data_IF_646483673171
#
_entry.id   IF_646483673171
#
_cell.length_a   1.000
_cell.length_b   1.000
_cell.length_c   1.000
_cell.angle_alpha   90.00
_cell.angle_beta   90.00
_cell.angle_gamma   90.00
#
_symmetry.space_group_name_H-M   'P 1'
#
loop_
_entity.id
_entity.type
_entity.pdbx_description
1 polymer ?
#
# COMPACT_ATOMS: atom_id res chain seq x y z
N UNK A 1 -19.60 49.69 0.67
CA UNK A 1 -19.01 49.12 1.96
C UNK A 1 -18.79 47.48 1.73
N UNK A 2 -17.00 47.18 1.60
CA UNK A 2 -16.99 45.70 0.99
C UNK A 2 -17.61 44.92 1.98
N UNK A 3 -18.30 43.89 1.21
CA UNK A 3 -18.65 42.73 1.35
C UNK A 3 -17.68 41.40 1.88
N UNK A 4 -17.06 41.70 3.28
CA UNK A 4 -16.70 40.64 3.50
C UNK A 4 -17.19 39.32 3.82
N UNK A 5 -16.79 38.57 3.36
CA UNK A 5 -16.64 37.02 3.32
C UNK A 5 -17.47 36.68 4.76
N UNK A 6 -17.97 35.59 5.10
CA UNK A 6 -18.22 35.49 6.47
C UNK A 6 -17.19 33.51 6.53
N UNK A 7 -16.18 33.53 7.00
CA UNK A 7 -15.58 32.47 7.24
C UNK A 7 -15.83 31.43 8.36
N UNK A 8 -15.41 30.24 7.98
CA UNK A 8 -15.11 29.30 8.90
C UNK A 8 -15.70 29.43 10.77
N UNK A 9 -14.45 30.09 10.83
CA UNK A 9 -13.95 31.10 12.47
C UNK A 9 -15.24 32.23 12.38
N UNK A 10 -16.15 32.49 11.89
CA UNK A 10 -17.18 33.35 11.96
C UNK A 10 -18.38 32.81 12.65
N UNK A 11 -18.51 31.32 11.97
CA UNK A 11 -19.68 30.68 11.57
C UNK A 11 -19.27 29.95 13.14
N UNK A 12 -17.89 29.30 13.65
CA UNK A 12 -17.73 28.88 14.85
C UNK A 12 -18.62 29.33 16.50
N UNK A 13 -17.78 30.75 15.64
CA UNK A 13 -18.20 32.18 17.06
C UNK A 13 -20.00 31.90 16.97
N UNK A 14 -20.75 31.32 16.14
CA UNK A 14 -22.20 31.53 16.07
C UNK A 14 -22.79 30.23 16.54
N UNK A 15 -21.92 29.00 16.75
CA UNK A 15 -22.67 28.01 17.40
C UNK A 15 -22.41 26.85 16.59
N UNK A 16 -21.62 26.76 15.06
CA UNK A 16 -21.93 26.07 14.28
C UNK A 16 -20.60 25.03 14.47
N UNK A 17 -21.10 23.54 14.70
CA UNK A 17 -19.63 22.45 14.87
C UNK A 17 -18.90 22.27 13.80
N UNK A 18 -17.74 21.67 14.17
CA UNK A 18 -16.87 21.68 12.65
C UNK A 18 -17.21 20.74 11.74
N UNK A 19 -17.43 20.78 11.10
CA UNK A 19 -17.34 19.42 9.75
C UNK A 19 -18.86 20.27 8.75
N UNK A 20 -19.59 18.98 7.89
CA UNK A 20 -20.18 19.61 7.52
C UNK A 20 -21.29 20.83 7.29
N UNK A 21 -21.79 21.02 8.60
CA UNK A 21 -22.41 22.05 8.75
C UNK A 21 -22.16 23.27 8.70
N UNK A 22 -20.82 23.58 8.58
CA UNK A 22 -19.88 24.83 8.16
C UNK A 22 -19.89 24.80 6.72
N UNK A 23 -19.83 23.83 5.59
CA UNK A 23 -19.68 23.73 4.98
C UNK A 23 -21.39 23.94 4.09
N UNK A 24 -21.83 23.22 4.40
CA UNK A 24 -23.79 23.32 3.91
C UNK A 24 -23.52 25.23 4.40
N UNK A 25 -23.79 25.78 5.29
CA UNK A 25 -23.94 27.39 5.76
C UNK A 25 -22.92 28.02 4.75
N UNK A 26 -21.60 27.43 4.94
CA UNK A 26 -20.82 29.04 3.47
C UNK A 26 -21.58 28.53 2.24
N UNK A 27 -21.93 27.06 1.65
CA UNK A 27 -22.60 27.01 0.51
C UNK A 27 -24.12 27.60 0.40
N UNK A 28 -25.16 27.61 1.47
CA UNK A 28 -26.17 28.44 1.34
C UNK A 28 -25.84 30.04 0.72
N UNK A 29 -25.33 30.37 1.84
CA UNK A 29 -25.06 31.94 2.07
C UNK A 29 -24.82 32.46 0.61
N UNK A 30 -23.75 31.69 -0.37
CA UNK A 30 -23.51 32.09 -1.91
C UNK A 30 -24.28 31.45 -2.52
N UNK A 31 -25.12 30.91 -2.73
CA UNK A 31 -26.10 30.50 -3.58
C UNK A 31 -27.63 31.18 -2.99
N UNK A 32 -28.24 31.47 -2.04
CA UNK A 32 -29.31 31.58 -1.73
C UNK A 32 -29.12 33.08 -1.09
N UNK A 33 -28.31 33.53 -0.34
CA UNK A 33 -28.18 34.68 0.10
C UNK A 33 -26.95 36.00 -0.36
N UNK A 34 -26.83 35.50 -1.07
CA UNK A 34 -25.41 36.50 -1.97
C UNK A 34 -25.44 38.30 -1.69
N UNK A 35 -26.75 38.58 -1.88
CA UNK A 35 -26.82 40.02 -2.28
C UNK A 35 -27.72 40.66 -0.48
N UNK A 36 -27.55 39.77 0.19
CA UNK A 36 -27.67 40.18 2.02
C UNK A 36 -27.13 40.46 2.22
N UNK A 37 -27.05 41.58 3.58
CA UNK A 37 -25.79 42.62 4.21
C UNK A 37 -25.26 40.72 5.10
N UNK A 38 -24.00 41.08 5.87
CA UNK A 38 -23.31 40.29 6.91
C UNK A 38 -24.22 40.21 7.87
N UNK A 39 -24.80 41.35 8.36
CA UNK A 39 -25.77 41.16 9.35
C UNK A 39 -27.04 40.24 9.47
N UNK A 40 -27.46 40.89 8.38
CA UNK A 40 -28.72 39.35 7.57
C UNK A 40 -28.52 38.18 7.48
N UNK A 41 -27.15 37.84 6.90
CA UNK A 41 -26.58 36.52 7.35
C UNK A 41 -26.46 36.20 8.37
N UNK A 42 -25.44 36.37 9.49
CA UNK A 42 -25.35 36.25 10.39
C UNK A 42 -27.01 35.82 11.73
N UNK A 43 -27.63 36.84 11.69
CA UNK A 43 -28.65 36.56 12.03
C UNK A 43 -30.08 35.45 11.59
N UNK A 44 -29.85 35.05 10.70
CA UNK A 44 -30.21 33.66 9.88
C UNK A 44 -29.52 32.38 10.58
N UNK A 45 -28.18 32.10 10.06
CA UNK A 45 -27.48 31.28 10.72
C UNK A 45 -28.09 31.44 12.43
N UNK A 46 -28.01 32.23 12.81
CA UNK A 46 -27.54 31.80 15.05
C UNK A 46 -29.37 31.44 14.79
N UNK A 47 -30.84 31.65 14.20
CA UNK A 47 -31.83 31.19 14.13
C UNK A 47 -31.82 29.97 13.48
N UNK A 48 -31.23 29.14 12.34
CA UNK A 48 -31.09 27.80 11.71
C UNK A 48 -30.02 26.98 12.87
N UNK A 49 -29.22 27.64 13.56
CA UNK A 49 -28.15 26.74 14.65
C UNK A 49 -29.24 26.62 15.66
N UNK A 50 -29.62 27.69 16.52
CA UNK A 50 -30.65 27.74 17.66
C UNK A 50 -31.82 26.61 17.92
N UNK A 51 -32.52 26.15 16.38
CA UNK A 51 -33.26 25.38 16.28
C UNK A 51 -33.71 25.09 14.27
N UNK A 52 -32.70 23.88 14.72
CA UNK A 52 -32.15 23.41 13.44
C UNK A 52 -33.83 22.78 12.84
N UNK A 53 -34.92 22.05 13.33
CA UNK A 53 -35.97 20.95 13.23
C UNK A 53 -36.39 22.14 12.73
N UNK A 54 -36.58 23.08 12.59
CA UNK A 54 -38.13 24.26 12.03
C UNK A 54 -37.44 24.18 10.78
N UNK A 55 -36.12 24.08 10.54
CA UNK A 55 -35.53 24.30 9.17
C UNK A 55 -35.12 22.93 8.03
N UNK A 56 -35.82 22.07 8.11
CA UNK A 56 -35.52 20.68 7.90
C UNK A 56 -36.05 20.64 6.36
N UNK A 57 -37.25 21.48 6.52
CA UNK A 57 -38.13 21.64 4.62
C UNK A 57 -37.71 22.74 4.19
N UNK A 58 -36.57 23.64 4.76
CA UNK A 58 -36.63 24.97 3.72
C UNK A 58 -35.45 24.50 2.98
N UNK A 59 -36.35 25.21 1.65
CA UNK A 59 -35.01 25.15 0.25
C UNK A 59 -33.49 25.50 0.83
N UNK A 60 -33.20 26.65 1.11
CA UNK A 60 -32.05 27.00 1.70
C UNK A 60 -31.35 26.30 2.69
N UNK A 61 -32.13 25.91 3.77
CA UNK A 61 -31.46 26.24 5.07
C UNK A 61 -31.78 24.34 5.38
N UNK A 62 -32.43 23.79 4.55
CA UNK A 62 -32.63 22.25 5.13
C UNK A 62 -31.30 21.21 5.32
N UNK A 63 -30.33 21.94 3.90
CA UNK A 63 -29.25 20.78 3.80
C UNK A 63 -28.64 21.23 5.62
N UNK A 64 -28.89 22.98 5.56
CA UNK A 64 -27.67 23.25 6.74
C UNK A 64 -28.20 22.75 8.28
N UNK A 65 -29.51 22.52 8.18
CA UNK A 65 -30.28 21.92 9.40
C UNK A 65 -30.30 20.36 9.60
N UNK A 66 -30.40 19.80 8.60
CA UNK A 66 -29.77 18.37 8.65
C UNK A 66 -28.54 17.86 9.02
N UNK A 67 -27.53 18.92 8.60
CA UNK A 67 -26.35 18.27 8.58
C UNK A 67 -26.04 18.85 10.31
N UNK A 68 -26.98 20.00 11.13
CA UNK A 68 -26.98 20.09 12.39
C UNK A 68 -27.49 19.03 13.12
N UNK A 69 -28.31 18.74 12.54
CA UNK A 69 -29.55 17.42 13.32
C UNK A 69 -29.10 16.31 12.90
N UNK A 70 -28.23 15.91 11.94
CA UNK A 70 -27.40 14.90 12.16
C UNK A 70 -26.26 14.94 12.78
N UNK A 71 -26.12 15.27 13.88
CA UNK A 71 -24.83 14.63 14.84
C UNK A 71 -24.57 13.40 14.77
N UNK A 72 -24.08 12.74 13.79
CA UNK A 72 -22.84 11.75 14.18
C UNK A 72 -21.95 12.44 15.37
N UNK A 73 -22.66 11.67 16.68
CA UNK A 73 -21.46 12.38 18.07
C UNK A 73 -19.96 11.82 17.76
N UNK A 74 -19.36 12.32 16.59
CA UNK A 74 -17.96 12.15 16.21
C UNK A 74 -17.04 12.11 17.75
N UNK A 75 -17.44 11.82 18.44
CA UNK A 75 -17.09 12.22 20.16
C UNK A 75 -16.88 11.03 20.83
N UNK A 76 -18.28 10.28 20.14
CA UNK A 76 -18.62 8.84 21.12
C UNK A 76 -17.07 7.99 20.25
N UNK A 77 -16.61 6.95 21.20
CA UNK A 77 -15.64 5.99 21.12
C UNK A 77 -16.87 4.75 20.64
N UNK A 78 -16.02 4.49 18.88
CA UNK A 78 -17.20 2.89 19.00
C UNK A 78 -16.42 1.78 19.90
N UNK A 79 -17.59 0.98 20.44
CA UNK A 79 -16.97 -0.33 21.35
C UNK A 79 -16.15 -1.09 20.22
N UNK A 80 -15.06 -1.78 20.90
CA UNK A 80 -14.44 -3.15 20.16
C UNK A 80 -15.51 -4.16 20.71
N UNK A 81 -15.98 -5.15 19.54
CA UNK A 81 -16.48 -6.92 19.94
C UNK A 81 -15.79 -7.22 21.55
N UNK A 82 -16.91 -7.96 22.35
CA UNK A 82 -15.96 -8.35 24.03
C UNK A 82 -15.36 -9.56 23.06
N UNK A 83 -15.68 -10.43 22.12
CA UNK A 83 -14.73 -11.59 21.79
C UNK A 83 -14.08 -11.11 19.92
N UNK A 84 -13.44 -11.77 19.43
CA UNK A 84 -13.17 -11.86 19.22
C UNK A 84 -13.83 -12.83 17.80
N UNK A 85 -13.96 -12.15 16.47
CA UNK A 85 -13.83 -13.59 15.38
C UNK A 85 -12.79 -14.61 15.27
N UNK A 86 -13.35 -15.89 15.33
CA UNK A 86 -12.14 -16.70 14.69
C UNK A 86 -11.81 -16.53 13.36
N UNK A 87 -10.07 -17.24 13.36
CA UNK A 87 -9.15 -16.68 12.03
C UNK A 87 -8.16 -17.74 12.03
N UNK A 88 -7.69 -17.94 10.98
CA UNK A 88 -6.49 -19.19 10.89
C UNK A 88 -4.93 -18.18 11.13
N UNK A 89 -4.23 -18.68 11.20
CA UNK A 89 -2.47 -18.47 12.03
C UNK A 89 -2.03 -19.42 11.32
N UNK A 90 -1.26 -19.60 9.97
CA UNK A 90 -0.28 -19.75 9.15
C UNK A 90 1.16 -19.72 10.20
N UNK A 91 1.73 -20.85 10.31
CA UNK A 91 3.15 -20.51 10.69
C UNK A 91 3.44 -19.71 12.16
N UNK A 92 1.91 -20.31 13.06
CA UNK A 92 2.33 -19.42 14.33
C UNK A 92 3.31 -19.70 14.80
N UNK A 93 3.63 -20.42 15.19
CA UNK A 93 5.31 -20.76 15.98
C UNK A 93 6.53 -19.56 15.19
N UNK A 94 6.37 -19.05 14.33
CA UNK A 94 7.42 -18.25 13.69
C UNK A 94 6.86 -16.84 14.17
N UNK A 95 5.48 -16.63 14.28
CA UNK A 95 5.17 -15.33 14.60
C UNK A 95 5.30 -14.42 16.30
N UNK A 96 6.04 -13.01 15.88
CA UNK A 96 6.02 -12.85 17.39
C UNK A 96 4.69 -12.18 18.05
N UNK A 97 4.56 -12.02 18.80
CA UNK A 97 3.16 -12.23 20.08
C UNK A 97 2.78 -10.06 19.88
N UNK A 98 3.44 -9.58 19.06
CA UNK A 98 3.16 -8.09 18.96
C UNK A 98 1.70 -8.25 17.44
N UNK A 99 2.38 -9.13 16.62
CA UNK A 99 1.77 -8.77 15.52
C UNK A 99 0.68 -10.04 15.57
N UNK A 100 -0.06 -11.12 16.98
CA UNK A 100 -0.42 -11.51 16.93
C UNK A 100 -1.82 -10.93 17.54
N UNK A 101 -1.53 -9.66 18.64
CA UNK A 101 -2.40 -9.09 19.41
C UNK A 101 -2.91 -8.01 18.58
N UNK A 102 -1.83 -7.45 17.14
CA UNK A 102 -2.15 -6.51 16.64
C UNK A 102 -3.88 -6.95 15.70
N UNK A 103 -3.69 -8.47 15.02
CA UNK A 103 -4.42 -8.93 14.26
C UNK A 103 -5.81 -9.44 15.38
N UNK A 104 -5.47 -9.93 16.56
CA UNK A 104 -6.35 -9.80 17.88
C UNK A 104 -7.23 -8.66 17.85
N UNK A 105 -6.64 -7.41 18.07
CA UNK A 105 -7.39 -6.20 17.93
C UNK A 105 -8.37 -6.19 16.58
N UNK A 106 -7.85 -6.11 15.55
CA UNK A 106 -8.62 -5.86 14.56
C UNK A 106 -9.42 -6.74 13.77
N UNK A 107 -9.96 -8.56 14.78
CA UNK A 107 -10.61 -8.97 14.79
C UNK A 107 -12.02 -8.82 15.64
N UNK A 108 -12.07 -7.98 16.49
CA UNK A 108 -13.00 -7.20 17.23
C UNK A 108 -13.07 -6.05 16.74
N UNK A 109 -12.88 -5.26 15.82
CA UNK A 109 -13.75 -4.58 15.12
C UNK A 109 -15.08 -5.25 14.83
N UNK A 110 -16.00 -3.66 14.86
CA UNK A 110 -17.62 -4.08 14.59
C UNK A 110 -17.79 -4.53 12.71
N UNK A 111 -16.93 -3.82 11.92
CA UNK A 111 -17.01 -4.06 10.87
C UNK A 111 -16.08 -5.36 10.42
N UNK A 112 -15.31 -5.79 11.09
CA UNK A 112 -14.89 -6.95 10.77
C UNK A 112 -15.34 -8.71 10.23
N UNK A 113 -15.21 -8.95 8.96
CA UNK A 113 -16.30 -10.53 8.82
C UNK A 113 -15.36 -11.51 9.16
N UNK A 114 -13.85 -11.83 8.45
CA UNK A 114 -13.15 -12.54 7.98
C UNK A 114 -11.86 -12.36 8.51
N UNK A 115 -10.73 -12.69 9.10
CA UNK A 115 -9.43 -12.41 8.97
C UNK A 115 -8.36 -14.05 8.79
N UNK A 116 -7.65 -13.68 8.65
CA UNK A 116 -6.11 -14.63 8.11
C UNK A 116 -4.64 -13.71 8.50
N UNK A 117 -4.15 -14.67 9.07
CA UNK A 117 -2.65 -14.61 9.46
C UNK A 117 -1.52 -15.28 8.99
N UNK A 118 -0.61 -14.83 8.10
CA UNK A 118 0.09 -15.06 7.25
C UNK A 118 2.11 -15.81 8.11
N UNK A 119 2.72 -16.77 7.00
CA UNK A 119 3.73 -17.11 8.20
C UNK A 119 4.75 -16.04 8.56
N UNK A 120 4.69 -15.32 6.99
CA UNK A 120 5.85 -14.12 7.69
C UNK A 120 5.25 -12.69 8.30
N UNK A 121 4.13 -13.23 8.85
CA UNK A 121 3.60 -12.20 9.84
C UNK A 121 4.48 -11.55 10.78
N UNK A 122 4.59 -9.85 10.67
CA UNK A 122 5.33 -9.55 11.98
C UNK A 122 4.74 -7.66 12.39
N UNK A 123 5.14 -7.34 13.19
CA UNK A 123 4.53 -6.34 13.70
C UNK A 123 4.91 -5.23 13.23
N UNK A 124 3.65 -4.34 12.51
CA UNK A 124 3.27 -3.39 11.83
C UNK A 124 2.57 -2.07 12.59
N UNK A 125 2.08 -1.39 11.68
CA UNK A 125 1.11 -0.13 12.41
C UNK A 125 -0.47 -0.54 12.03
N UNK A 126 -1.33 -0.49 12.68
CA UNK A 126 -2.50 -1.16 12.80
C UNK A 126 -2.97 -2.49 12.46
N UNK A 127 -2.72 -2.95 11.55
CA UNK A 127 -3.22 -4.43 10.86
C UNK A 127 -1.58 -4.01 10.44
N UNK A 128 -1.10 -5.77 11.65
CA UNK A 128 0.11 -6.28 11.12
C UNK A 128 0.49 -6.20 9.40
N UNK A 129 1.93 -6.73 9.31
CA UNK A 129 2.55 -7.00 7.94
C UNK A 129 2.04 -8.57 7.73
N UNK A 130 1.84 -9.01 6.93
CA UNK A 130 1.37 -10.65 6.79
C UNK A 130 -0.24 -10.99 7.32
N UNK A 131 -0.89 -9.54 7.20
CA UNK A 131 -2.22 -9.30 7.83
C UNK A 131 -3.28 -9.28 6.33
N UNK A 132 -3.93 -10.50 6.58
CA UNK A 132 -6.15 -10.27 5.93
C UNK A 132 -6.95 -10.05 6.68
N UNK A 133 -7.35 -9.04 6.19
CA UNK A 133 -8.53 -8.41 6.80
C UNK A 133 -9.97 -8.90 6.23
N UNK A 134 -11.01 -9.11 6.35
CA UNK A 134 -12.16 -8.86 5.26
C UNK A 134 -13.14 -7.94 6.07
N UNK A 135 -13.72 -7.12 5.68
CA UNK A 135 -14.36 -6.21 6.12
C UNK A 135 -15.69 -5.86 5.36
N UNK A 136 -17.00 -5.45 6.40
CA UNK A 136 -18.24 -5.08 5.27
C UNK A 136 -18.43 -3.66 4.95
N UNK A 137 -18.39 -3.35 4.28
CA UNK A 137 -18.58 -1.96 3.51
C UNK A 137 -17.42 -0.79 4.15
N UNK A 138 -16.42 -1.09 4.32
CA UNK A 138 -15.27 -0.28 5.59
C UNK A 138 -14.00 -0.65 4.58
N UNK A 139 -13.06 0.89 4.45
CA UNK A 139 -12.05 0.41 3.80
C UNK A 139 -10.96 1.04 5.02
N UNK A 140 -9.86 0.57 5.75
CA UNK A 140 -9.12 0.65 6.51
C UNK A 140 -7.80 1.10 5.79
N UNK A 141 -7.42 2.81 6.19
CA UNK A 141 -6.35 3.14 5.24
C UNK A 141 -5.03 2.51 5.75
N UNK A 142 -4.72 2.52 7.18
CA UNK A 142 -3.47 1.53 7.72
C UNK A 142 -3.97 -0.20 7.79
N UNK A 143 -4.84 -0.72 7.22
CA UNK A 143 -4.96 -2.20 6.33
C UNK A 143 -4.34 -2.30 5.01
N UNK A 144 -4.21 -1.27 4.40
CA UNK A 144 -3.87 -1.12 3.25
C UNK A 144 -2.60 -0.94 3.22
N UNK A 145 -2.09 0.01 4.46
CA UNK A 145 -0.51 0.73 4.69
C UNK A 145 -0.10 1.23 4.25
N UNK A 146 0.69 1.97 4.34
CA UNK A 146 1.46 3.33 3.27
C UNK A 146 2.55 3.69 2.55
N UNK A 147 2.57 2.46 2.19
CA UNK A 147 3.26 2.11 0.60
C UNK A 147 1.84 1.45 -0.52
N UNK A 148 1.02 2.56 -0.69
CA UNK A 148 -0.30 1.51 -1.02
C UNK A 148 0.28 0.97 -2.69
N UNK A 149 0.04 0.03 -2.68
CA UNK A 149 0.06 -0.80 -3.88
C UNK A 149 1.43 -1.33 -4.14
N UNK A 150 2.29 -1.30 -3.41
CA UNK A 150 3.57 -2.01 -3.39
C UNK A 150 3.46 -3.59 -3.79
N UNK A 151 4.21 -3.67 -5.00
CA UNK A 151 4.28 -4.81 -5.57
C UNK A 151 5.75 -5.04 -6.03
N UNK A 152 5.53 -6.54 -6.57
CA UNK A 152 6.82 -7.29 -7.12
C UNK A 152 6.10 -7.04 -8.69
N UNK A 153 7.42 -7.25 -9.66
CA UNK A 153 7.61 -7.32 -10.96
C UNK A 153 8.52 -7.72 -11.73
N UNK A 154 8.48 -8.88 -12.21
CA UNK A 154 9.67 -9.95 -12.60
C UNK A 154 9.32 -9.93 -14.02
N UNK A 155 10.55 -9.45 -15.20
CA UNK A 155 10.44 -9.87 -16.11
C UNK A 155 11.83 -11.08 -16.43
N UNK A 156 11.30 -12.26 -17.54
CA UNK A 156 12.39 -13.48 -17.80
C UNK A 156 12.90 -12.97 -19.29
N UNK A 157 14.23 -13.23 -19.54
CA UNK A 157 14.72 -13.01 -20.94
C UNK A 157 15.50 -14.15 -21.70
N UNK A 158 15.50 -14.23 -22.81
CA UNK A 158 16.39 -15.22 -23.43
C UNK A 158 17.41 -15.29 -23.57
N UNK A 159 18.12 -14.86 -22.45
CA UNK A 159 19.61 -14.93 -22.40
C UNK A 159 20.14 -15.86 -21.42
N UNK A 160 21.17 -16.65 -21.71
CA UNK A 160 21.64 -17.51 -21.02
C UNK A 160 22.00 -17.06 -19.61
N UNK A 161 21.84 -17.89 -18.49
CA UNK A 161 22.11 -17.56 -17.17
C UNK A 161 23.72 -17.70 -16.48
N UNK A 162 24.31 -17.90 -17.60
CA UNK A 162 26.25 -17.03 -17.49
C UNK A 162 26.08 -15.89 -17.45
N UNK A 163 25.60 -15.25 -18.47
CA UNK A 163 25.46 -14.02 -19.00
C UNK A 163 26.05 -12.94 -17.61
N UNK A 164 24.76 -13.59 -16.50
CA UNK A 164 25.09 -12.90 -15.39
C UNK A 164 26.61 -12.63 -14.46
N UNK A 165 27.30 -13.76 -14.53
CA UNK A 165 28.64 -14.04 -13.87
C UNK A 165 29.17 -13.13 -14.68
N UNK A 166 29.12 -13.28 -16.12
CA UNK A 166 29.78 -12.92 -17.15
C UNK A 166 29.84 -11.62 -17.37
N UNK A 167 29.15 -10.83 -17.38
CA UNK A 167 28.78 -9.13 -17.46
C UNK A 167 28.22 -8.57 -16.11
N UNK A 168 28.76 -8.83 -14.78
CA UNK A 168 28.17 -8.34 -13.53
C UNK A 168 28.53 -7.48 -13.47
N UNK A 169 29.56 -7.07 -14.17
CA UNK A 169 30.10 -5.20 -13.97
C UNK A 169 28.82 -4.36 -14.93
N UNK A 170 28.55 -4.72 -16.40
CA UNK A 170 27.53 -4.41 -16.90
C UNK A 170 26.13 -4.57 -16.79
N UNK A 171 25.89 -5.30 -15.87
CA UNK A 171 24.52 -5.29 -15.71
C UNK A 171 24.41 -4.18 -13.91
N UNK A 172 25.21 -4.22 -13.24
CA UNK A 172 25.69 -3.17 -12.28
C UNK A 172 25.55 -1.52 -12.79
N UNK A 173 26.40 -1.34 -13.46
CA UNK A 173 26.03 -0.14 -14.66
C UNK A 173 24.90 0.12 -15.23
N UNK A 174 24.33 -0.55 -15.73
CA UNK A 174 22.75 -0.63 -16.07
C UNK A 174 22.02 -0.32 -14.88
N UNK A 175 22.08 -1.56 -13.60
CA UNK A 175 20.71 -1.25 -12.64
C UNK A 175 21.21 0.30 -12.20
N UNK A 176 22.63 0.95 -12.43
CA UNK A 176 22.89 2.75 -11.90
C UNK A 176 22.52 3.41 -12.79
N UNK A 177 21.98 3.09 -14.04
CA UNK A 177 21.28 3.98 -15.09
C UNK A 177 19.92 4.51 -15.15
N UNK A 178 19.61 2.85 -14.76
CA UNK A 178 18.42 2.62 -15.29
C UNK A 178 17.08 2.74 -14.10
N UNK A 179 17.57 2.75 -12.91
CA UNK A 179 16.92 3.22 -11.72
C UNK A 179 16.99 4.12 -11.30
N UNK A 180 16.31 4.21 -9.75
CA UNK A 180 16.47 5.86 -9.28
C UNK A 180 16.02 5.33 -7.89
N UNK A 181 16.86 5.38 -7.07
CA UNK A 181 16.02 4.91 -5.22
C UNK A 181 16.07 6.21 -4.29
N UNK A 182 15.51 6.05 -3.18
CA UNK A 182 15.75 7.36 -2.41
C UNK A 182 14.33 8.37 -3.17
N UNK A 183 15.04 9.74 -3.10
CA UNK A 183 14.51 10.61 -3.18
C UNK A 183 14.97 11.40 -4.71
N UNK A 184 15.71 10.43 -5.06
CA UNK A 184 15.99 10.81 -6.54
C UNK A 184 15.01 10.34 -7.83
N UNK A 185 15.29 10.78 -9.18
CA UNK A 185 14.19 11.07 -9.83
C UNK A 185 14.75 11.23 -11.23
N UNK A 186 14.31 11.16 -12.40
CA UNK A 186 14.58 10.73 -13.49
C UNK A 186 14.61 12.08 -14.09
N UNK A 187 15.70 12.82 -14.71
CA UNK A 187 15.27 14.58 -15.47
C UNK A 187 14.52 14.52 -16.20
N UNK A 188 14.28 13.89 -16.99
CA UNK A 188 13.33 13.48 -18.29
C UNK A 188 12.72 12.21 -17.67
N UNK A 189 11.87 12.29 -17.33
CA UNK A 189 10.51 10.81 -17.03
C UNK A 189 9.92 11.00 -17.83
N UNK A 190 9.69 9.62 -17.93
CA UNK A 190 8.41 8.98 -19.61
C UNK A 190 7.08 9.38 -19.06
N UNK A 191 6.49 9.92 -20.07
CA UNK A 191 5.18 10.20 -20.00
C UNK A 191 4.22 8.89 -19.65
N UNK A 192 3.05 8.61 -19.04
CA UNK A 192 2.41 7.34 -19.00
C UNK A 192 1.13 8.05 -18.52
N UNK A 193 0.12 7.15 -19.33
CA UNK A 193 -1.48 7.51 -19.01
C UNK A 193 -2.15 7.51 -17.84
N UNK A 194 -1.36 6.70 -17.20
CA UNK A 194 -1.79 7.16 -15.44
C UNK A 194 -2.19 8.47 -14.65
N UNK A 195 -1.14 9.50 -15.27
CA UNK A 195 -0.89 10.73 -15.25
C UNK A 195 -1.78 11.72 -15.66
N UNK A 196 -2.54 11.15 -16.52
CA UNK A 196 -3.73 12.07 -17.57
C UNK A 196 -4.65 11.49 -16.59
N UNK A 197 -5.30 10.59 -16.07
CA UNK A 197 -6.46 10.19 -15.12
C UNK A 197 -7.11 11.67 -14.38
N UNK A 198 -8.66 11.97 -14.60
CA UNK A 198 -9.40 12.65 -14.38
C UNK A 198 -9.15 12.78 -12.99
N UNK A 199 -8.88 11.89 -12.01
CA UNK A 199 -8.94 12.01 -10.67
C UNK A 199 -7.91 12.79 -10.17
N UNK A 200 -6.91 13.19 -10.77
CA UNK A 200 -5.81 14.60 -10.69
C UNK A 200 -6.30 15.55 -10.36
N UNK A 201 -7.37 16.07 -11.11
CA UNK A 201 -8.30 17.26 -11.04
C UNK A 201 -9.35 17.46 -10.59
N UNK A 202 -9.13 15.80 -10.11
CA UNK A 202 -11.59 15.64 -9.38
C UNK A 202 -10.61 15.76 -7.62
N UNK A 203 -9.86 14.97 -7.18
CA UNK A 203 -9.59 14.64 -5.84
C UNK A 203 -8.42 16.10 -5.99
N UNK A 204 -8.76 16.90 -4.70
CA UNK A 204 -8.20 17.67 -4.02
C UNK A 204 -6.76 17.18 -3.62
N UNK A 205 -6.56 16.52 -3.12
CA UNK A 205 -5.31 16.03 -2.69
C UNK A 205 -4.81 15.23 -3.85
N UNK A 206 -5.63 14.41 -4.96
CA UNK A 206 -4.61 13.93 -5.25
C UNK A 206 -3.73 15.25 -6.73
N UNK A 207 -4.61 16.21 -6.85
CA UNK A 207 -4.27 17.71 -7.58
C UNK A 207 -2.97 18.14 -7.02
N UNK A 208 -2.92 18.31 -5.45
CA UNK A 208 -1.30 18.76 -5.02
C UNK A 208 -0.24 17.64 -5.58
N UNK A 209 -0.56 16.50 -5.92
CA UNK A 209 0.44 15.43 -5.70
C UNK A 209 0.22 15.09 -7.35
N UNK A 210 -0.11 15.33 -8.18
CA UNK A 210 0.57 15.30 -9.54
C UNK A 210 1.75 15.63 -10.32
N UNK A 211 2.06 16.48 -10.14
CA UNK A 211 3.63 17.47 -10.29
C UNK A 211 4.70 16.66 -9.32
N UNK A 212 4.33 16.21 -8.41
CA UNK A 212 5.42 15.16 -7.59
C UNK A 212 5.02 13.70 -8.28
N UNK A 213 4.08 13.24 -8.84
CA UNK A 213 4.27 12.22 -9.52
C UNK A 213 4.51 11.91 -10.77
N UNK A 214 4.38 13.04 -11.26
CA UNK A 214 4.91 13.22 -12.74
C UNK A 214 6.62 12.99 -12.42
N UNK A 215 7.00 13.56 -11.34
CA UNK A 215 8.69 13.50 -10.79
C UNK A 215 8.85 12.32 -10.64
N UNK A 216 8.15 11.74 -10.15
CA UNK A 216 8.71 10.46 -9.36
C UNK A 216 8.64 8.96 -10.51
N UNK A 217 7.78 9.24 -11.37
CA UNK A 217 7.19 8.33 -12.14
C UNK A 217 8.71 7.39 -13.16
N UNK A 218 8.59 5.63 -12.50
CA UNK A 218 9.79 5.19 -13.02
C UNK A 218 10.66 4.95 -12.38
N UNK A 219 10.71 5.56 -10.86
CA UNK A 219 11.62 5.45 -10.14
C UNK A 219 11.12 4.42 -8.68
N UNK A 220 12.24 3.89 -8.51
CA UNK A 220 12.19 2.03 -7.29
C UNK A 220 12.01 2.55 -5.68
N UNK A 221 12.71 3.69 -5.11
CA UNK A 221 12.57 4.34 -3.66
C UNK A 221 13.30 3.89 -3.11
N UNK A 222 12.69 4.19 -1.33
CA UNK A 222 13.42 3.96 -0.51
C UNK A 222 12.83 2.86 0.17
N UNK A 223 13.49 2.61 1.62
CA UNK A 223 13.43 1.26 2.36
C UNK A 223 13.42 0.19 2.01
N UNK A 224 12.52 -0.75 2.04
CA UNK A 224 13.04 -1.88 1.48
C UNK A 224 13.22 -2.49 -0.20
N UNK A 225 13.36 -1.39 -0.80
CA UNK A 225 12.61 -1.04 -2.38
C UNK A 225 13.96 -1.95 -3.09
N UNK A 226 14.22 -3.00 -4.00
CA UNK A 226 15.06 -3.26 -5.12
C UNK A 226 14.82 -3.78 -6.38
N UNK A 227 15.85 -3.31 -6.94
CA UNK A 227 15.52 -3.66 -8.13
C UNK A 227 17.00 -4.70 -8.55
N UNK A 228 16.75 -6.13 -8.76
CA UNK A 228 17.94 -7.12 -9.27
C UNK A 228 17.88 -7.76 -10.54
N UNK A 229 18.90 -7.97 -10.75
CA UNK A 229 19.00 -9.08 -11.97
C UNK A 229 19.60 -10.63 -11.02
N UNK A 230 19.18 -11.60 -11.66
CA UNK A 230 18.94 -12.96 -10.98
C UNK A 230 18.68 -13.81 -12.23
N UNK A 231 18.65 -15.11 -11.60
CA UNK A 231 18.40 -16.39 -12.25
C UNK A 231 16.98 -17.05 -11.95
N UNK A 232 15.63 -16.86 -13.03
CA UNK A 232 15.21 -17.59 -12.89
C UNK A 232 14.96 -19.17 -13.10
N UNK A 233 14.29 -20.01 -12.20
CA UNK A 233 14.51 -21.52 -12.93
C UNK A 233 13.08 -22.06 -12.88
N UNK A 234 12.88 -22.26 -13.73
CA UNK A 234 11.29 -23.27 -14.03
C UNK A 234 11.05 -24.53 -14.03
N UNK A 235 10.47 -24.62 -13.05
CA UNK A 235 10.43 -26.82 -12.50
C UNK A 235 9.63 -27.21 -13.44
N UNK A 236 8.46 -26.50 -14.16
CA UNK A 236 7.36 -27.56 -14.71
C UNK A 236 6.88 -26.75 -16.25
N UNK A 237 7.06 -27.90 -16.84
CA UNK A 237 7.00 -28.05 -18.20
C UNK A 237 5.31 -27.35 -18.91
N UNK A 238 4.27 -27.17 -17.57
CA UNK A 238 3.21 -26.56 -17.76
C UNK A 238 2.90 -25.63 -16.45
N UNK A 239 3.37 -24.39 -17.43
CA UNK A 239 3.83 -23.09 -16.63
C UNK A 239 2.67 -22.25 -17.53
N UNK A 240 2.06 -21.11 -16.58
CA UNK A 240 1.85 -20.07 -17.06
C UNK A 240 2.20 -18.97 -18.25
N UNK A 241 3.24 -19.52 -18.50
CA UNK A 241 4.32 -18.62 -19.54
C UNK A 241 4.56 -19.18 -20.29
N UNK A 242 4.22 -20.50 -20.81
CA UNK A 242 4.22 -21.36 -21.75
C UNK A 242 6.25 -21.08 -22.17
N UNK A 243 6.68 -21.15 -21.23
CA UNK A 243 8.22 -21.25 -21.40
C UNK A 243 8.78 -22.81 -21.21
N UNK A 244 9.67 -23.73 -21.82
CA UNK A 244 10.30 -24.17 -21.66
C UNK A 244 10.68 -24.39 -20.12
N UNK A 245 10.89 -25.87 -19.39
CA UNK A 245 11.79 -25.71 -18.28
C UNK A 245 13.31 -25.32 -18.13
N UNK A 246 13.99 -24.42 -17.86
CA UNK A 246 15.20 -23.98 -17.59
C UNK A 246 15.51 -23.01 -17.02
N UNK A 247 16.42 -22.08 -16.83
CA UNK A 247 16.77 -21.04 -16.50
C UNK A 247 17.29 -20.28 -17.41
N UNK A 248 16.92 -18.54 -16.73
CA UNK A 248 16.60 -17.74 -17.72
C UNK A 248 17.38 -16.52 -17.13
N UNK A 249 17.77 -15.58 -17.31
CA UNK A 249 18.04 -14.11 -16.56
C UNK A 249 17.10 -13.61 -16.85
N UNK A 250 16.38 -12.86 -15.81
CA UNK A 250 15.66 -11.91 -15.08
C UNK A 250 15.79 -10.87 -14.60
N UNK A 251 15.16 -9.68 -14.56
CA UNK A 251 14.58 -8.41 -13.52
C UNK A 251 13.58 -8.90 -12.52
N UNK A 252 14.05 -8.86 -11.37
CA UNK A 252 13.10 -9.04 -10.14
C UNK A 252 12.93 -7.34 -9.76
N UNK A 253 11.82 -6.75 -9.76
CA UNK A 253 11.62 -5.06 -9.08
C UNK A 253 10.89 -5.23 -7.79
N UNK A 254 10.77 -4.43 -6.65
CA UNK A 254 10.23 -4.31 -5.46
C UNK A 254 9.75 -2.85 -5.02
N UNK A 255 8.66 -2.35 -5.35
CA UNK A 255 8.14 -1.06 -5.35
C UNK A 255 7.05 -1.28 -5.26
N UNK A 256 6.78 0.59 -5.22
CA UNK A 256 4.79 1.18 -4.70
C UNK A 256 4.86 2.33 -5.60
N UNK A 257 4.13 2.80 -4.88
CA UNK A 257 3.58 4.16 -5.22
C UNK A 257 3.94 5.59 -4.85
N UNK A 258 5.40 5.15 -4.35
CA UNK A 258 6.21 6.24 -4.27
C UNK A 258 5.20 7.58 -3.12
N UNK A 259 5.92 9.01 -3.36
CA UNK A 259 5.24 10.00 -2.66
C UNK A 259 3.73 9.70 -2.79
N UNK A 260 3.13 9.25 -4.16
CA UNK A 260 1.61 9.41 -4.18
C UNK A 260 1.16 9.04 -3.04
N UNK A 261 1.54 7.19 -2.72
CA UNK A 261 0.18 6.62 -2.02
C UNK A 261 1.19 7.22 -0.61
N UNK A 262 2.21 7.44 -0.13
CA UNK A 262 2.37 7.55 1.26
C UNK A 262 1.70 9.02 1.71
N UNK A 263 1.66 9.86 0.84
CA UNK A 263 0.61 11.32 1.12
C UNK A 263 -0.94 10.70 1.25
N UNK A 264 -1.12 10.12 0.06
CA UNK A 264 -2.68 9.66 0.21
C UNK A 264 -3.06 8.89 1.41
N UNK A 265 -1.89 7.76 1.82
CA UNK A 265 -2.05 7.31 3.34
C UNK A 265 -2.28 7.94 4.42
N UNK A 266 -1.63 8.64 4.31
CA UNK A 266 -1.32 9.70 5.23
C UNK A 266 -2.46 10.66 5.78
N UNK A 267 -3.07 11.07 4.29
CA UNK A 267 -4.34 11.90 4.83
C UNK A 267 -5.50 11.39 4.99
N UNK A 268 -5.70 10.26 4.29
CA UNK A 268 -6.85 9.41 4.82
C UNK A 268 -7.05 8.41 6.06
N UNK A 269 -5.98 8.25 6.72
CA UNK A 269 -5.95 7.75 7.45
C UNK A 269 -6.11 9.02 8.94
N UNK A 270 -5.53 9.84 8.85
CA UNK A 270 -5.72 11.12 9.41
C UNK A 270 -7.67 11.32 9.61
N UNK A 271 -7.97 11.14 8.41
CA UNK A 271 -9.67 11.79 8.06
C UNK A 271 -10.16 10.34 8.81
N UNK A 272 -10.00 9.26 8.62
CA UNK A 272 -10.46 7.88 9.35
C UNK A 272 -10.52 7.65 11.01
N UNK A 273 -9.29 8.38 11.20
CA UNK A 273 -9.17 8.01 12.88
C UNK A 273 -10.01 9.67 12.89
N UNK A 274 -10.01 10.63 12.54
CA UNK A 274 -11.08 11.70 12.82
C UNK A 274 -12.44 11.55 12.74
N UNK A 275 -13.17 10.84 12.06
CA UNK A 275 -14.53 10.24 11.42
C UNK A 275 -15.15 8.81 12.09
N UNK A 276 -14.27 8.44 12.76
CA UNK A 276 -14.09 6.93 13.15
C UNK A 276 -13.32 6.71 14.54
N UNK A 277 -14.10 7.38 15.76
CA UNK A 277 -13.12 7.33 16.84
C UNK A 277 -13.34 5.77 17.94
N UNK A 278 -12.01 5.11 17.93
CA UNK A 278 -11.61 3.70 18.50
C UNK A 278 -10.83 3.59 19.95
N UNK A 279 -11.02 2.95 20.91
CA UNK A 279 -9.68 3.03 21.85
C UNK A 279 -8.71 2.76 21.35
N UNK A 280 -8.12 3.79 22.71
CA UNK A 280 -6.56 3.59 21.93
C UNK A 280 -5.70 2.64 21.44
N UNK A 281 -5.85 1.48 22.01
CA UNK A 281 -5.09 0.11 21.10
C UNK A 281 -5.59 -0.18 19.65
N UNK A 282 -6.70 0.65 18.85
CA UNK A 282 -7.44 0.27 18.02
C UNK A 282 -7.74 1.68 17.38
N UNK A 283 -7.17 2.43 17.42
CA UNK A 283 -6.91 3.63 17.12
C UNK A 283 -6.58 3.71 14.97
N UNK A 284 -5.26 2.86 15.18
CA UNK A 284 -4.87 2.54 13.89
C UNK A 284 -5.67 1.96 12.80
N UNK A 285 -6.81 1.46 13.40
CA UNK A 285 -7.65 0.62 12.72
C UNK A 285 -9.15 1.51 12.27
N UNK A 286 -8.91 2.72 12.36
CA UNK A 286 -10.29 3.74 11.73
C UNK A 286 -10.43 3.42 10.72
N UNK A 287 -11.54 3.25 10.06
CA UNK A 287 -12.02 3.21 8.83
C UNK A 287 -12.87 4.16 8.11
N UNK A 288 -13.12 4.34 7.06
CA UNK A 288 -13.91 5.09 6.22
C UNK A 288 -14.80 4.01 5.53
N UNK A 289 -16.24 4.37 5.64
CA UNK A 289 -17.34 3.44 5.14
C UNK A 289 -17.17 4.31 4.01
N UNK A 290 -17.60 3.19 2.86
CA UNK A 290 -18.02 3.12 1.55
C UNK A 290 -18.88 3.71 1.26
N UNK A 291 -20.18 4.21 1.66
CA UNK A 291 -21.17 5.20 1.57
C UNK A 291 -21.04 6.55 1.72
N UNK A 292 -19.73 6.93 2.37
CA UNK A 292 -19.45 8.26 2.48
C UNK A 292 -18.82 9.02 1.21
N UNK A 293 -18.67 10.04 1.43
CA UNK A 293 -17.67 10.62 0.20
C UNK A 293 -16.37 10.21 0.48
N UNK A 294 -16.20 10.77 1.95
CA UNK A 294 -14.65 10.38 2.23
C UNK A 294 -13.73 8.65 1.81
N UNK A 295 -14.94 7.77 1.50
CA UNK A 295 -15.26 6.17 1.62
C UNK A 295 -14.54 6.31 0.01
N UNK A 296 -15.33 6.72 -0.55
CA UNK A 296 -15.30 6.50 -1.72
C UNK A 296 -13.98 7.35 -2.84
N UNK A 297 -13.38 8.27 -2.32
CA UNK A 297 -12.87 9.31 -2.38
C UNK A 297 -11.00 8.76 -2.14
N UNK A 298 -11.33 7.98 -1.09
CA UNK A 298 -9.95 6.99 -0.52
C UNK A 298 -10.06 6.29 -1.86
N UNK A 299 -11.51 5.35 -1.88
CA UNK A 299 -11.35 4.13 -2.78
C UNK A 299 -10.50 4.60 -4.22
N UNK A 300 -10.55 5.53 -4.97
CA UNK A 300 -10.66 6.02 -5.83
C UNK A 300 -8.99 6.36 -6.08
N UNK A 301 -8.59 7.12 -5.11
CA UNK A 301 -7.17 7.67 -5.21
C UNK A 301 -6.04 6.25 -4.48
N UNK A 302 -6.91 5.62 -3.90
CA UNK A 302 -6.50 4.28 -3.60
C UNK A 302 -5.50 3.20 -4.93
N UNK A 303 -6.92 2.94 -5.39
CA UNK A 303 -6.86 2.69 -7.30
C UNK A 303 -5.88 3.49 -7.93
N UNK A 304 -5.75 4.65 -8.12
CA UNK A 304 -5.15 5.17 -8.65
C UNK A 304 -3.47 5.15 -8.56
N UNK A 305 -3.04 4.76 -6.83
CA UNK A 305 -2.12 4.68 -6.62
C UNK A 305 -1.72 3.24 -6.67
N UNK A 306 -2.31 2.57 -6.86
CA UNK A 306 -2.07 1.08 -7.18
C UNK A 306 -1.86 0.97 -8.76
N UNK A 307 -2.73 1.53 -9.87
CA UNK A 307 -2.16 2.06 -11.36
C UNK A 307 -1.15 2.57 -11.23
N UNK A 308 -0.48 3.48 -11.00
CA UNK A 308 0.83 4.08 -10.25
C UNK A 308 1.90 3.59 -10.18
N UNK A 309 1.71 3.15 -9.18
CA UNK A 309 3.07 1.78 -8.78
C UNK A 309 2.74 1.16 -9.92
N UNK A 310 2.05 0.35 -10.40
CA UNK A 310 2.13 -0.89 -11.84
C UNK A 310 2.97 0.34 -12.56
N UNK A 311 2.52 1.67 -13.09
CA UNK A 311 3.57 2.41 -13.95
C UNK A 311 4.92 2.36 -13.87
N UNK A 312 5.04 2.21 -12.36
CA UNK A 312 6.71 2.91 -11.77
C UNK A 312 7.30 1.51 -12.55
N UNK A 313 6.57 0.72 -12.25
CA UNK A 313 7.34 -1.29 -12.19
C UNK A 313 7.45 -1.29 -14.11
N UNK A 314 6.50 -0.92 -14.79
CA UNK A 314 6.48 -1.08 -16.47
C UNK A 314 7.81 -0.09 -16.82
N UNK A 315 7.86 0.93 -16.64
CA UNK A 315 9.14 1.89 -16.49
C UNK A 315 10.46 1.39 -16.46
N UNK A 316 10.66 0.57 -15.31
CA UNK A 316 11.83 0.33 -14.94
C UNK A 316 12.23 -1.02 -15.83
N UNK A 317 11.09 -2.10 -15.68
CA UNK A 317 11.68 -2.89 -16.86
C UNK A 317 11.86 -2.68 -18.43
N UNK A 318 11.21 -1.68 -18.76
CA UNK A 318 11.46 -1.17 -20.49
C UNK A 318 12.36 -0.69 -20.47
N UNK A 319 13.42 0.38 -19.32
CA UNK A 319 14.13 0.57 -19.53
C UNK A 319 15.35 -0.59 -19.24
N UNK A 320 15.09 -1.33 -18.42
CA UNK A 320 15.96 -2.54 -18.36
C UNK A 320 16.02 -3.65 -19.59
N UNK A 321 14.85 -3.47 -20.09
CA UNK A 321 14.94 -4.54 -21.38
C UNK A 321 15.26 -3.71 -22.79
N UNK A 322 15.07 -2.20 -22.67
CA UNK A 322 16.01 -1.46 -23.48
C UNK A 322 17.64 -1.49 -23.57
N UNK A 323 17.89 -1.38 -21.83
CA UNK A 323 19.23 -1.69 -22.15
C UNK A 323 20.02 -2.69 -22.22
N UNK A 324 19.25 -3.83 -22.13
CA UNK A 324 19.35 -5.37 -22.52
C UNK A 324 19.49 -5.51 -24.04
N UNK A 325 18.92 -5.13 -24.69
CA UNK A 325 18.48 -4.87 -26.18
C UNK A 325 17.65 -6.20 -26.40
N UNK A 326 17.16 -6.62 -25.40
CA UNK A 326 16.07 -7.65 -25.44
C UNK A 326 14.43 -7.58 -24.90
N UNK A 327 13.27 -8.59 -25.05
CA UNK A 327 12.37 -8.38 -25.16
C UNK A 327 11.59 -9.24 -24.04
N UNK A 328 11.18 -9.33 -23.26
CA UNK A 328 10.66 -9.84 -22.26
C UNK A 328 10.09 -11.04 -22.67
N UNK A 329 10.24 -12.09 -22.37
CA UNK A 329 9.53 -13.51 -22.26
C UNK A 329 8.72 -13.40 -21.72
N UNK A 330 8.65 -13.25 -20.58
CA UNK A 330 7.32 -13.38 -19.72
C UNK A 330 7.64 -12.35 -18.42
N UNK A 331 5.93 -11.40 -18.07
CA UNK A 331 5.91 -10.90 -16.90
C UNK A 331 5.31 -10.92 -15.98
N UNK A 332 5.15 -11.26 -14.72
CA UNK A 332 4.63 -11.65 -13.77
C UNK A 332 4.57 -10.40 -12.64
N UNK A 333 3.27 -9.84 -12.16
CA UNK A 333 3.61 -8.89 -11.11
C UNK A 333 2.28 -9.26 -10.20
N UNK A 334 2.22 -9.00 -8.85
CA UNK A 334 1.49 -9.32 -7.86
C UNK A 334 1.59 -8.28 -6.49
N UNK A 335 0.39 -7.72 -6.59
CA UNK A 335 0.40 -6.95 -4.97
C UNK A 335 0.57 -7.51 -3.67
N UNK A 336 1.21 -6.59 -2.99
CA UNK A 336 0.63 -6.87 -1.60
C UNK A 336 0.36 -6.17 -0.22
N UNK A 337 0.53 -4.98 -0.96
CA UNK A 337 -0.39 -3.59 0.13
C UNK A 337 -1.29 -3.10 -0.70
N UNK A 338 -2.55 -3.40 -0.62
CA UNK A 338 -4.18 -3.20 -0.89
C UNK A 338 -5.33 -3.55 -0.26
N UNK A 339 -6.28 -3.06 -1.14
CA UNK A 339 -7.51 -3.70 -0.60
C UNK A 339 -8.61 -3.84 -2.18
N UNK A 340 -9.16 -4.86 -1.97
CA UNK A 340 -10.20 -5.02 -3.32
C UNK A 340 -11.41 -5.72 -2.79
N UNK A 341 -12.26 -5.41 -3.96
CA UNK A 341 -13.94 -5.48 -3.46
C UNK A 341 -13.86 -7.43 -4.20
N UNK A 342 -14.31 -7.95 -3.09
CA UNK A 342 -14.05 -9.86 -3.42
C UNK A 342 -15.61 -10.10 -2.84
N UNK A 343 -15.74 -11.19 -3.04
CA UNK A 343 -17.06 -11.97 -2.61
C UNK A 343 -16.72 -12.83 -1.51
N UNK A 344 -17.68 -13.27 -0.69
CA UNK A 344 -17.42 -14.62 0.34
C UNK A 344 -17.97 -15.04 -0.04
N UNK A 345 -18.62 -16.49 0.86
CA UNK A 345 -18.90 -17.90 0.28
C UNK A 345 -20.43 -17.57 0.33
N UNK A 346 -21.29 -16.14 0.37
CA UNK A 346 -22.37 -16.22 0.47
C UNK A 346 -22.63 -15.52 -0.60
N UNK A 347 -21.42 -14.96 -1.45
CA UNK A 347 -21.96 -14.39 -2.45
C UNK A 347 -22.22 -12.49 -2.16
N UNK A 348 -22.07 -12.36 -0.69
CA UNK A 348 -21.56 -10.55 -0.35
C UNK A 348 -20.48 -10.11 -0.42
N UNK A 349 -20.66 -8.59 -1.31
CA UNK A 349 -19.22 -7.90 -1.13
C UNK A 349 -18.56 -7.42 -0.01
N UNK A 350 -17.37 -7.70 0.15
CA UNK A 350 -16.63 -7.77 1.17
C UNK A 350 -15.51 -6.66 0.34
N UNK A 351 -14.83 -6.35 1.62
CA UNK A 351 -13.45 -5.25 1.24
C UNK A 351 -12.18 -5.92 1.77
N UNK A 352 -11.71 -6.64 1.28
CA UNK A 352 -10.19 -7.33 1.34
C UNK A 352 -9.15 -6.44 1.79
N UNK A 353 -8.67 -6.68 2.93
CA UNK A 353 -6.99 -5.78 3.17
C UNK A 353 -6.24 -6.66 3.14
N UNK A 354 -5.25 -6.53 2.45
CA UNK A 354 -3.57 -7.56 2.42
C UNK A 354 -2.70 -6.50 2.72
N UNK A 355 -2.23 -6.87 3.89
CA UNK A 355 -0.80 -5.85 4.07
C UNK A 355 0.75 -6.52 4.52
N UNK A 356 1.16 -6.96 3.18
CA UNK A 356 2.25 -7.55 3.29
C UNK A 356 1.77 -9.17 3.05
N UNK A 357 1.03 -9.07 2.30
CA UNK A 357 0.04 -10.04 1.80
C UNK A 357 -0.52 -10.01 0.38
N UNK A 358 -0.37 -11.21 -0.61
CA UNK A 358 -0.51 -11.24 -1.91
C UNK A 358 -1.83 -12.19 -2.28
N UNK A 359 -2.63 -11.86 -3.16
CA UNK A 359 -3.47 -12.66 -3.31
C UNK A 359 -3.21 -13.87 -3.93
N UNK A 360 -3.60 -15.10 -3.14
CA UNK A 360 -3.61 -16.32 -4.07
C UNK A 360 -4.91 -17.26 -4.15
N UNK A 361 -5.74 -16.76 -5.10
CA UNK A 361 -6.89 -17.04 -5.80
C UNK A 361 -6.58 -18.20 -6.33
N UNK A 362 -7.58 -19.60 -6.84
CA UNK A 362 -7.06 -19.98 -7.54
C UNK A 362 -6.15 -20.30 -8.89
N UNK A 363 -5.58 -20.60 -9.09
CA UNK A 363 -4.43 -20.04 -10.04
C UNK A 363 -3.77 -18.58 -10.75
N UNK A 364 -4.29 -17.55 -9.43
CA UNK A 364 -3.47 -16.21 -9.16
C UNK A 364 -1.91 -16.33 -9.37
N UNK A 365 -1.11 -16.22 -10.30
CA UNK A 365 0.23 -16.18 -9.92
C UNK A 365 1.02 -14.74 -9.24
N UNK A 366 1.82 -14.96 -8.63
CA UNK A 366 2.78 -14.11 -7.84
C UNK A 366 4.33 -14.66 -7.51
N UNK A 367 5.09 -13.77 -6.73
CA UNK A 367 6.65 -13.73 -6.18
C UNK A 367 6.53 -13.50 -4.87
N UNK A 368 7.50 -14.35 -4.12
CA UNK A 368 7.39 -14.53 -2.97
C UNK A 368 8.95 -14.33 -2.79
N UNK A 369 9.32 -12.99 -2.64
CA UNK A 369 10.85 -12.90 -2.60
C UNK A 369 11.01 -13.38 -0.78
N UNK A 370 12.46 -14.03 -1.09
CA UNK A 370 13.59 -14.28 0.26
C UNK A 370 14.03 -12.61 0.67
N UNK A 371 15.50 -12.64 0.27
CA UNK A 371 16.32 -11.77 0.79
C UNK A 371 17.26 -11.20 -0.46
N UNK A 372 18.43 -10.17 -0.21
CA UNK A 372 19.13 -9.99 -1.15
C UNK A 372 20.06 -11.32 -1.55
N UNK A 373 20.03 -12.39 -0.71
CA UNK A 373 20.84 -13.52 -0.65
C UNK A 373 19.98 -14.84 -0.54
N UNK A 374 18.90 -14.66 -0.39
CA UNK A 374 18.13 -16.10 -0.66
C UNK A 374 16.89 -16.15 -1.78
N UNK A 375 16.80 -17.34 -2.34
CA UNK A 375 15.78 -16.99 -3.39
C UNK A 375 14.64 -16.93 -3.20
N UNK A 376 13.56 -16.13 -4.18
CA UNK A 376 12.51 -15.54 -4.27
C UNK A 376 11.80 -17.21 -4.72
N UNK A 377 10.70 -16.92 -4.50
CA UNK A 377 9.10 -18.54 -5.18
C UNK A 377 8.66 -17.70 -6.41
N UNK A 378 8.37 -18.36 -7.41
CA UNK A 378 7.14 -18.12 -8.29
C UNK A 378 6.18 -19.16 -7.57
N UNK A 379 5.14 -18.49 -7.54
CA UNK A 379 3.88 -19.46 -7.14
C UNK A 379 2.63 -19.16 -7.99
N UNK A 380 1.96 -20.14 -7.74
CA UNK A 380 0.29 -20.20 -8.17
C UNK A 380 -0.61 -20.76 -7.13
N UNK A 381 -1.65 -19.76 -6.89
CA UNK A 381 -2.38 -19.57 -5.68
C UNK A 381 -3.23 -20.49 -5.66
N UNK A 382 -3.53 -21.35 -4.52
CA UNK A 382 -4.64 -22.96 -4.21
C UNK A 382 -6.01 -22.15 -4.62
N UNK A 383 -6.45 -20.65 -4.15
CA UNK A 383 -7.82 -20.60 -3.69
C UNK A 383 -8.28 -20.79 -2.17
N UNK A 384 -7.54 -20.97 -1.56
CA UNK A 384 -7.67 -21.04 -0.33
C UNK A 384 -8.64 -20.58 0.47
N UNK A 385 -9.65 -20.98 0.77
CA UNK A 385 -10.97 -19.75 1.61
C UNK A 385 -10.84 -19.47 2.64
N UNK A 386 -9.84 -20.45 3.52
CA UNK A 386 -9.32 -20.14 5.04
C UNK A 386 -8.48 -18.75 5.29
N UNK A 387 -7.59 -18.72 4.07
CA UNK A 387 -6.80 -17.92 4.14
C UNK A 387 -7.22 -16.37 2.95
N UNK A 388 -8.47 -16.39 2.72
CA UNK A 388 -9.31 -15.41 2.22
C UNK A 388 -8.05 -15.45 0.43
N UNK A 389 -7.93 -16.32 0.44
CA UNK A 389 -7.55 -16.52 -1.03
C UNK A 389 -6.05 -15.62 -0.85
N UNK A 390 -5.27 -15.89 0.23
CA UNK A 390 -4.27 -15.11 0.06
C UNK A 390 -2.81 -15.76 1.11
N UNK A 391 -1.65 -15.52 0.44
CA UNK A 391 -0.67 -16.00 0.50
C UNK A 391 0.52 -14.93 1.05
N UNK A 392 1.50 -15.30 1.82
CA UNK A 392 2.95 -14.40 2.15
C UNK A 392 3.53 -13.41 1.06
N UNK A 393 3.72 -12.61 1.16
CA UNK A 393 4.13 -11.86 0.71
C UNK A 393 5.99 -11.87 0.19
N UNK A 394 6.98 -12.47 1.42
CA UNK A 394 8.34 -12.85 1.68
C UNK A 394 8.55 -13.06 2.66
N UNK A 395 9.57 -13.19 3.03
CA UNK A 395 9.87 -13.70 4.32
C UNK A 395 9.68 -13.19 5.75
N UNK A 396 9.44 -11.72 5.62
CA UNK A 396 9.49 -11.29 6.81
C UNK A 396 10.43 -10.87 7.72
N UNK A 397 9.91 -10.21 8.76
CA UNK A 397 11.44 -9.68 9.42
C UNK A 397 11.30 -10.52 10.93
N UNK A 398 12.75 -10.30 11.47
CA UNK A 398 12.64 -10.70 12.35
C UNK A 398 13.78 -9.42 13.64
N UNK A 399 13.68 -8.58 12.64
CA UNK A 399 14.74 -7.45 13.32
C UNK A 399 14.03 -6.49 13.17
N UNK A 400 13.46 -5.71 14.34
CA UNK A 400 12.95 -3.62 13.73
C UNK A 400 14.51 -3.02 12.75
N UNK A 401 14.38 -2.08 12.39
CA UNK A 401 15.13 -1.68 11.37
C UNK A 401 16.23 -0.43 12.67
N UNK A 402 15.72 -0.29 13.75
CA UNK A 402 16.67 -0.08 14.67
C UNK A 402 17.34 -0.54 15.06
N UNK A 403 16.88 -2.18 15.75
CA UNK A 403 17.88 -3.17 16.26
C UNK A 403 18.70 -3.37 14.92
N UNK A 404 18.63 -3.77 13.94
CA UNK A 404 19.34 -4.12 13.03
C UNK A 404 20.82 -3.47 12.97
N UNK A 405 21.08 -2.14 13.07
CA UNK A 405 21.61 -0.92 12.44
C UNK A 405 22.45 -0.94 14.08
N UNK A 406 21.66 -1.31 15.14
CA UNK A 406 22.60 -1.24 16.63
C UNK A 406 23.49 -3.00 16.62
N UNK A 407 22.98 -3.81 16.12
CA UNK A 407 23.25 -5.42 16.33
C UNK A 407 24.14 -6.10 15.12
N UNK A 408 23.92 -5.28 14.03
CA UNK A 408 24.48 -6.00 13.06
C UNK A 408 26.10 -5.27 12.76
N UNK A 409 26.81 -6.35 12.57
CA UNK A 409 28.38 -6.02 11.97
C UNK A 409 27.99 -5.61 10.27
N UNK A 410 28.61 -4.55 9.21
CA UNK A 410 29.20 -4.12 8.02
C UNK A 410 29.72 -4.83 7.52
N UNK A 411 31.08 -5.49 8.51
CA UNK A 411 31.64 -6.22 8.00
C UNK A 411 31.44 -7.51 7.87
N UNK A 412 30.63 -8.27 8.46
CA UNK A 412 29.82 -9.46 8.60
C UNK A 412 28.84 -9.94 7.38
N UNK A 413 27.90 -8.68 7.49
CA UNK A 413 26.94 -8.68 6.30
C UNK A 413 27.83 -8.89 5.21
N UNK A 414 29.09 -8.26 4.75
CA UNK A 414 29.53 -8.04 3.44
C UNK A 414 30.54 -9.39 3.40
N UNK A 415 30.76 -10.11 4.35
CA UNK A 415 31.56 -11.49 3.93
C UNK A 415 30.30 -12.39 3.70
N UNK A 416 29.03 -12.17 4.31
CA UNK A 416 27.76 -13.11 3.91
C UNK A 416 27.62 -12.90 2.67
N UNK A 417 27.26 -11.34 2.11
CA UNK A 417 26.88 -11.88 0.58
C UNK A 417 27.79 -12.02 -0.46
N UNK A 418 28.94 -11.79 0.39
CA UNK A 418 30.28 -11.96 -0.68
C UNK A 418 30.67 -13.39 -0.95
N UNK A 419 29.84 -14.44 -0.03
CA UNK A 419 30.07 -15.66 0.34
C UNK A 419 28.72 -16.44 -0.59
N UNK A 420 27.68 -15.57 -0.86
CA UNK A 420 26.36 -15.83 -1.39
C UNK A 420 26.38 -15.40 -3.12
N UNK A 421 28.13 -15.07 -3.22
CA UNK A 421 27.88 -14.95 -4.92
C UNK A 421 26.98 -13.64 -5.50
N UNK A 422 27.06 -13.11 -4.13
CA UNK A 422 25.60 -11.79 -4.62
C UNK A 422 26.80 -10.67 -4.75
N UNK A 423 26.63 -9.54 -6.15
CA UNK A 423 26.93 -8.00 -6.00
C UNK A 423 25.70 -7.15 -5.40
N UNK A 424 26.07 -6.66 -4.36
CA UNK A 424 25.16 -5.97 -4.18
C UNK A 424 25.95 -4.01 -3.93
N UNK A 425 24.59 -3.37 -4.40
CA UNK A 425 24.91 -2.19 -4.94
C UNK A 425 24.43 -1.56 -3.72
N UNK A 426 24.38 -0.46 -2.81
CA UNK A 426 23.69 0.37 -2.09
C UNK A 426 23.15 -0.68 -0.61
N UNK A 427 21.92 -0.47 -0.17
CA UNK A 427 21.49 -1.01 0.92
C UNK A 427 22.16 -0.74 2.27
N UNK A 428 21.17 -0.27 3.05
CA UNK A 428 21.58 -0.26 5.08
C UNK A 428 21.66 -1.87 5.75
N UNK A 429 21.90 -1.72 6.73
CA UNK A 429 22.33 -2.56 7.84
C UNK A 429 20.81 -2.71 8.12
N UNK A 430 19.64 -2.18 7.99
CA UNK A 430 18.48 -2.38 7.99
C UNK A 430 17.74 -3.43 7.28
N UNK A 431 18.16 -3.78 5.89
CA UNK A 431 17.54 -4.24 4.91
C UNK A 431 18.99 -5.96 4.84
N UNK A 432 19.49 -5.93 5.81
CA UNK A 432 20.56 -7.45 5.56
C UNK A 432 20.17 -8.74 5.71
N UNK A 433 20.37 -9.75 5.04
CA UNK A 433 19.92 -10.79 5.33
C UNK A 433 19.25 -11.33 6.47
N UNK A 434 20.24 -11.14 7.24
CA UNK A 434 19.71 -11.59 8.88
C UNK A 434 18.51 -10.88 9.49
N UNK A 435 17.90 -9.84 9.02
CA UNK A 435 16.94 -9.02 9.80
C UNK A 435 15.18 -10.05 8.76
N UNK A 436 15.63 -11.07 8.22
CA UNK A 436 14.61 -11.76 7.66
C UNK A 436 14.42 -13.35 8.05
N UNK A 437 13.19 -13.86 8.14
CA UNK A 437 13.07 -15.23 8.40
C UNK A 437 13.36 -15.68 7.75
N UNK A 438 13.67 -17.23 7.91
CA UNK A 438 14.02 -17.79 6.70
C UNK A 438 12.90 -18.66 5.41
N UNK A 439 13.03 -18.13 4.41
CA UNK A 439 12.38 -18.19 3.57
C UNK A 439 11.68 -19.74 3.42
N UNK A 440 12.50 -20.30 3.48
CA UNK A 440 12.24 -21.91 3.00
C UNK A 440 11.25 -22.55 4.20
N UNK A 441 11.26 -21.96 5.32
CA UNK A 441 10.45 -22.25 6.34
C UNK A 441 9.21 -21.69 6.72
N UNK A 442 9.27 -20.33 5.71
CA UNK A 442 8.05 -19.02 5.52
C UNK A 442 7.46 -20.27 4.24
N UNK A 443 7.74 -20.58 3.13
CA UNK A 443 7.06 -21.49 2.41
C UNK A 443 6.58 -22.96 2.70
N UNK A 444 7.27 -23.34 3.55
CA UNK A 444 7.09 -24.57 4.08
C UNK A 444 5.61 -24.43 5.04
N UNK A 445 5.68 -23.45 5.37
CA UNK A 445 4.10 -22.76 6.28
C UNK A 445 2.82 -22.54 5.36
N UNK A 446 3.00 -23.02 4.15
CA UNK A 446 2.09 -22.57 3.93
C UNK A 446 1.89 -23.22 1.65
N UNK A 447 1.95 -24.66 2.13
CA UNK A 447 1.87 -25.35 1.22
C UNK A 447 0.32 -25.64 0.70
N UNK A 448 -0.49 -25.19 1.71
CA UNK A 448 -2.06 -25.24 1.33
C UNK A 448 -2.58 -24.04 0.32
N UNK A 449 -1.28 -22.61 0.41
CA UNK A 449 -2.17 -21.80 -0.05
C UNK A 449 -1.65 -22.00 -1.29
N UNK A 450 -0.32 -21.67 -1.76
CA UNK A 450 0.21 -22.37 -3.09
C UNK A 450 0.82 -23.49 -3.38
N UNK A 451 1.09 -23.45 -4.69
CA UNK A 451 1.98 -24.16 -5.81
C UNK A 451 2.98 -23.29 -6.22
N UNK A 452 4.46 -23.54 -6.13
CA UNK A 452 5.81 -23.72 -6.26
C UNK A 452 5.79 -23.97 -7.85
N UNK A 453 6.45 -22.80 -8.62
CA UNK A 453 6.53 -23.48 -9.94
C UNK A 453 7.68 -23.41 -10.14
N UNK A 454 8.51 -22.23 -9.73
CA UNK A 454 9.79 -22.17 -10.14
C UNK A 454 10.24 -20.81 -8.51
N UNK A 455 11.76 -20.94 -8.90
CA UNK A 455 13.08 -20.09 -7.98
C UNK A 455 13.63 -19.16 -9.00
N UNK A 456 13.74 -17.75 -8.00
CA UNK A 456 14.72 -16.82 -8.73
C UNK A 456 15.68 -16.11 -7.43
N UNK A 457 17.12 -16.54 -7.90
CA UNK A 457 18.44 -16.61 -7.36
C UNK A 457 18.93 -15.34 -7.63
N UNK A 458 19.08 -14.11 -6.36
CA UNK A 458 18.99 -12.86 -7.17
C UNK A 458 20.96 -12.96 -6.75
N UNK A 459 21.36 -11.96 -7.90
CA UNK A 459 22.93 -12.04 -8.51
C UNK A 459 23.39 -10.65 -8.23
N UNK A 460 23.33 -9.83 -8.95
CA UNK A 460 22.89 -7.75 -8.55
C UNK A 460 22.07 -7.27 -8.33
N UNK A 461 22.12 -6.68 -7.42
CA UNK A 461 20.78 -6.32 -6.08
C UNK A 461 21.55 -4.97 -6.04
N UNK A 462 20.62 -4.04 -6.40
CA UNK A 462 20.47 -2.54 -6.47
C UNK A 462 19.21 -2.60 -5.42
N UNK A 463 19.61 -1.38 -3.90
CA UNK A 463 18.64 -1.23 -2.71
C UNK A 463 19.09 0.20 -2.84
N UNK A 464 17.95 0.79 -2.05
CA UNK A 464 18.44 2.13 -1.70
C UNK A 464 19.30 2.16 -0.12
N UNK A 465 20.01 2.56 0.29
CA UNK A 465 20.89 2.69 1.25
C UNK A 465 22.26 2.94 1.43
N UNK A 466 22.64 3.37 0.96
CA UNK A 466 24.14 4.16 1.14
C UNK A 466 24.50 5.06 0.80
N UNK A 467 25.09 6.12 1.60
CA UNK A 467 25.50 7.49 1.56
C UNK A 467 26.29 7.81 0.12
N UNK A 468 27.20 6.83 -0.28
CA UNK A 468 28.32 6.99 -1.16
C UNK A 468 27.10 6.66 -2.21
N UNK A 469 26.06 6.10 -2.69
CA UNK A 469 25.12 6.02 -3.49
C UNK A 469 23.95 6.94 -3.41
N UNK A 470 24.33 8.04 -2.68
CA UNK A 470 23.21 9.01 -2.40
C UNK A 470 23.29 9.44 -4.24
N UNK A 471 22.36 9.39 -4.47
CA UNK A 471 21.94 10.54 -5.74
C UNK A 471 21.87 11.65 -5.20
N UNK A 472 23.12 12.37 -5.59
CA UNK A 472 23.42 13.75 -5.27
C UNK A 472 23.03 13.93 -6.77
N UNK A 473 22.47 14.49 -7.08
CA UNK A 473 22.67 15.82 -8.66
C UNK A 473 23.05 16.54 -8.54
#
# INVERSE_FOLDING_TARGET
MATRKLTGKDLRKLGFPEGRAIGEAIKAMEEHFKDKSILHKKAMLKKVVGNPGLYLKHEAWGPVAMALIIKKDHNETLALREKRIPYNIYGAQGIEQGAINQMEIAMKLPVTKYGALMPDAHHGYGLPIGGVLATENAVIPYGVGVDIGCRMCMTMYDIPPAFVHQNTDELKDMLMENTKFGQAVFKRPKDHEVLDRSLFNEINVLKSLKDKAWQQIGSSGGGNHFVEFGITEIHSDINEFNLPVGKYLSVLSHSGSRGLGANIARHYTKLAMDMTKLPGEAKHLAWLDLDTEAGQEYWLAMNLAGDYASACHHQIHDRLAAALGEQPLALIENHHNFAWKERDADGKEIIVHRKGATPAGEGVMGIIPGSMTSPGFIVKGKGNVESINSASHGAGRVLSRTRAKQTLSKKEVKKHIKKAGVTLIGSGLDEAPQVYKNIHEVMAQQTDLVDVLGTFEPKVVRMCGDERFGEVD
#
